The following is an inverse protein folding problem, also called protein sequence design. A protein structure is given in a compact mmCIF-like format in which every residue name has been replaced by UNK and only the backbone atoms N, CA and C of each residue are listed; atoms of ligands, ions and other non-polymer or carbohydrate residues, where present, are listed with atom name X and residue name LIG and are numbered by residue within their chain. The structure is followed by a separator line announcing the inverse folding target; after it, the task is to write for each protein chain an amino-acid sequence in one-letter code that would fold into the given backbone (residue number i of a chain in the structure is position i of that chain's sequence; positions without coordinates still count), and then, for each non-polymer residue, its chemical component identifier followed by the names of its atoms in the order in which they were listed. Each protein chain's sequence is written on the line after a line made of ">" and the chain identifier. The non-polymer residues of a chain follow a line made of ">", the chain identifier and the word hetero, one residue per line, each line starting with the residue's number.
data_IF_213070471826
#
_entry.id   IF_213070471826
#
_cell.length_a   1.000
_cell.length_b   1.000
_cell.length_c   1.000
_cell.angle_alpha   90.00
_cell.angle_beta   90.00
_cell.angle_gamma   90.00
#
_symmetry.space_group_name_H-M   'P 1'
#
loop_
_entity.id
_entity.type
_entity.pdbx_description
1 polymer ?
#
# COMPACT_ATOMS: atom_id res chain seq x y z
N UNK A 1 -16.00 13.85 3.83
CA UNK A 1 -15.95 12.18 3.82
C UNK A 1 -17.20 11.68 3.56
N UNK A 2 -16.99 10.30 2.78
CA UNK A 2 -18.19 9.72 2.49
C UNK A 2 -18.07 8.51 2.91
N UNK A 3 -19.19 7.30 2.79
CA UNK A 3 -19.29 6.08 3.26
C UNK A 3 -19.51 5.10 1.82
N UNK A 4 -18.93 3.99 1.45
CA UNK A 4 -19.29 3.54 0.06
C UNK A 4 -19.21 1.89 1.29
N UNK A 5 -20.05 1.23 0.76
CA UNK A 5 -20.24 -0.50 0.53
C UNK A 5 -19.36 -0.61 -0.74
N UNK A 6 -18.85 -1.77 -0.61
CA UNK A 6 -17.72 -2.42 -1.55
C UNK A 6 -18.31 -3.84 -1.48
N UNK A 7 -18.28 -3.95 -2.93
CA UNK A 7 -18.77 -5.50 -3.43
C UNK A 7 -17.84 -6.47 -2.52
N UNK A 8 -17.04 -6.65 -1.67
CA UNK A 8 -16.39 -7.19 -1.04
C UNK A 8 -17.32 -7.21 0.49
N UNK A 9 -18.77 -6.38 0.44
CA UNK A 9 -19.33 -6.37 1.63
C UNK A 9 -18.85 -5.23 2.96
N UNK A 10 -17.76 -4.94 2.64
CA UNK A 10 -17.21 -3.94 3.72
C UNK A 10 -17.86 -2.67 3.41
N UNK A 11 -18.04 -1.43 4.07
CA UNK A 11 -18.57 -0.67 4.14
C UNK A 11 -17.35 0.62 4.88
N UNK A 12 -16.35 1.02 4.06
CA UNK A 12 -15.86 1.64 4.37
C UNK A 12 -15.90 3.63 4.22
N UNK A 13 -14.75 3.74 4.73
CA UNK A 13 -14.60 5.72 4.95
C UNK A 13 -13.90 6.12 3.65
N UNK A 14 -14.04 6.89 2.92
CA UNK A 14 -12.73 7.23 1.94
C UNK A 14 -13.13 9.12 1.50
N UNK A 15 -12.70 9.71 1.01
CA UNK A 15 -12.26 10.93 0.13
C UNK A 15 -11.92 11.12 -0.89
N UNK A 16 -12.81 11.81 -1.68
CA UNK A 16 -12.23 12.33 -3.41
C UNK A 16 -12.52 13.51 -3.75
N UNK A 17 -11.18 14.39 -3.70
CA UNK A 17 -11.21 15.26 -4.61
C UNK A 17 -10.92 15.30 -6.15
N UNK A 18 -12.03 15.34 -7.19
CA UNK A 18 -11.82 15.28 -8.46
C UNK A 18 -10.75 16.50 -9.15
N UNK A 19 -9.39 16.46 -10.24
CA UNK A 19 -8.88 16.90 -10.52
C UNK A 19 -9.88 17.88 -11.39
N UNK A 20 -8.92 19.24 -11.04
CA UNK A 20 -9.73 20.58 -11.65
C UNK A 20 -9.41 20.39 -13.12
N UNK A 21 -10.53 21.09 -13.55
CA UNK A 21 -11.15 20.76 -15.48
C UNK A 21 -9.95 21.73 -16.32
N UNK A 22 -8.98 22.06 -16.12
CA UNK A 22 -7.69 23.19 -16.52
C UNK A 22 -6.70 22.27 -16.72
N UNK A 23 -6.53 20.49 -16.35
CA UNK A 23 -5.51 19.88 -17.11
C UNK A 23 -5.86 19.02 -17.97
N UNK A 24 -5.41 18.48 -18.95
CA UNK A 24 -5.72 18.12 -20.39
C UNK A 24 -5.57 16.40 -20.11
N UNK A 25 -5.15 16.31 -18.90
CA UNK A 25 -4.84 15.16 -18.09
C UNK A 25 -5.31 14.95 -16.82
N UNK A 26 -6.69 14.46 -16.86
CA UNK A 26 -7.18 14.16 -15.41
C UNK A 26 -6.85 12.83 -14.69
N UNK A 27 -5.93 13.07 -14.27
CA UNK A 27 -4.73 12.04 -13.23
C UNK A 27 -5.24 12.32 -11.63
N UNK A 28 -5.59 11.40 -11.22
CA UNK A 28 -5.57 11.08 -10.10
C UNK A 28 -4.30 10.53 -9.07
N UNK A 29 -4.08 10.80 -8.10
CA UNK A 29 -3.33 10.29 -7.06
C UNK A 29 -4.27 9.17 -6.00
N UNK A 30 -3.80 8.03 -5.84
CA UNK A 30 -5.01 7.07 -5.02
C UNK A 30 -3.99 6.64 -3.56
N UNK A 31 -3.94 7.05 -2.18
CA UNK A 31 -3.25 6.84 -1.15
C UNK A 31 -3.84 5.39 -1.16
N UNK A 32 -3.03 4.33 -0.43
CA UNK A 32 -3.25 2.97 -0.10
C UNK A 32 -2.67 2.92 1.85
N UNK A 33 -3.38 3.34 2.52
CA UNK A 33 -2.14 2.99 3.94
C UNK A 33 -2.13 1.54 4.26
N UNK A 34 -1.52 1.37 5.40
CA UNK A 34 -0.16 0.16 6.27
C UNK A 34 -1.06 -0.69 6.56
N UNK A 35 -0.73 -1.67 6.87
CA UNK A 35 -1.74 -2.52 7.90
C UNK A 35 -1.61 -1.91 9.19
N UNK A 36 -2.59 -1.95 9.89
CA UNK A 36 -3.51 -1.54 11.70
C UNK A 36 -3.16 0.21 11.49
N UNK A 37 -2.82 0.81 10.10
CA UNK A 37 -3.09 2.16 10.06
C UNK A 37 -4.52 2.87 9.82
N UNK A 38 -4.26 4.26 9.14
CA UNK A 38 -5.59 4.78 8.27
C UNK A 38 -5.10 5.50 7.38
N UNK A 39 -5.99 6.01 6.88
CA UNK A 39 -5.75 7.23 5.28
C UNK A 39 -5.84 8.46 6.16
N UNK A 40 -5.97 9.06 7.26
CA UNK A 40 -6.41 10.24 7.99
C UNK A 40 -4.86 10.73 8.37
N UNK A 41 -3.80 9.89 8.37
CA UNK A 41 -3.00 10.91 9.26
C UNK A 41 -2.18 11.57 8.50
N UNK A 42 -0.58 12.02 8.82
CA UNK A 42 0.23 13.15 8.25
C UNK A 42 0.69 13.40 6.63
N UNK A 43 0.91 11.96 6.06
CA UNK A 43 1.44 11.61 4.84
C UNK A 43 0.09 11.70 3.95
N UNK A 44 -0.77 11.14 4.38
CA UNK A 44 -1.73 11.18 3.06
C UNK A 44 -2.62 12.36 3.62
N UNK A 45 -2.56 13.28 4.58
CA UNK A 45 -2.64 14.70 4.25
C UNK A 45 -1.84 15.46 3.58
N UNK A 46 -1.03 15.56 3.62
CA UNK A 46 -0.06 16.09 2.95
C UNK A 46 0.31 15.97 1.22
N UNK A 47 -0.10 14.45 0.93
CA UNK A 47 -0.31 14.47 -0.41
C UNK A 47 -1.66 14.98 -0.99
N UNK A 48 -2.63 14.57 -0.15
CA UNK A 48 -3.72 15.45 -0.58
C UNK A 48 -3.49 17.54 -1.00
N UNK A 49 -3.21 17.74 -0.02
CA UNK A 49 -2.92 19.29 -0.20
C UNK A 49 -1.96 19.55 -1.43
N UNK A 50 -0.65 18.21 -1.47
CA UNK A 50 0.12 18.55 -2.74
C UNK A 50 -0.74 18.49 -3.90
N UNK A 51 -1.70 17.44 -3.81
CA UNK A 51 -2.70 17.13 -5.18
C UNK A 51 -3.62 18.63 -5.32
N UNK A 52 -4.16 19.16 -4.39
CA UNK A 52 -5.12 20.23 -4.61
C UNK A 52 -3.96 21.40 -5.31
N UNK A 53 -3.16 21.58 -4.56
CA UNK A 53 -2.55 22.74 -4.91
C UNK A 53 -1.93 23.05 -6.15
N UNK A 54 -1.98 21.64 -7.28
CA UNK A 54 -1.62 21.40 -8.37
C UNK A 54 -3.05 21.27 -9.32
N UNK A 55 -4.03 21.05 -9.00
CA UNK A 55 -5.36 20.43 -9.53
C UNK A 55 -5.53 19.16 -9.81
N UNK A 56 -4.52 18.04 -9.27
CA UNK A 56 -4.21 16.96 -9.44
C UNK A 56 -5.53 15.99 -8.77
N UNK A 57 -6.60 15.21 -9.45
CA UNK A 57 -7.61 14.49 -7.93
C UNK A 57 -6.79 14.00 -6.91
N UNK A 58 -7.63 13.37 -5.88
CA UNK A 58 -6.56 12.95 -4.72
C UNK A 58 -7.88 12.24 -4.45
N UNK A 59 -7.63 10.70 -4.04
CA UNK A 59 -8.13 9.53 -3.30
C UNK A 59 -7.92 8.51 -2.46
N UNK A 60 -8.34 8.94 -1.20
CA UNK A 60 -8.31 7.82 0.02
C UNK A 60 -9.25 7.50 0.56
N UNK A 61 -8.74 5.91 1.35
CA UNK A 61 -10.08 5.15 1.39
C UNK A 61 -9.61 4.23 2.61
N UNK A 62 -10.49 3.99 3.74
CA UNK A 62 -9.93 2.87 4.56
C UNK A 62 -10.18 1.66 4.01
N UNK A 63 -9.14 0.69 4.25
CA UNK A 63 -8.89 -0.67 3.91
C UNK A 63 -10.29 -1.33 4.52
N UNK A 64 -10.52 -2.52 3.91
CA UNK A 64 -11.75 -3.42 4.79
C UNK A 64 -10.90 -3.68 5.91
N UNK A 65 -12.17 -3.47 7.56
CA UNK A 65 -11.76 -3.86 8.57
C UNK A 65 -10.53 -3.01 9.45
N UNK A 66 -10.62 -1.36 8.66
CA UNK A 66 -9.30 -0.53 9.12
C UNK A 66 -10.56 0.61 9.27
N UNK A 67 -9.76 1.58 10.58
CA UNK A 67 -10.35 2.68 11.19
C UNK A 67 -11.73 2.61 11.13
N UNK A 68 -12.70 2.96 10.71
CA UNK A 68 -13.80 2.92 11.32
C UNK A 68 -15.04 1.65 11.24
N UNK A 69 -14.30 0.44 10.62
CA UNK A 69 -14.79 -1.05 10.55
C UNK A 69 -14.03 -1.63 10.88
N UNK A 70 -12.76 -1.71 12.17
CA UNK A 70 -11.96 -2.09 12.42
C UNK A 70 -12.36 -3.21 13.40
N UNK A 71 -13.75 -3.21 13.58
CA UNK A 71 -14.11 -4.77 14.44
C UNK A 71 -14.69 -5.44 13.21
N UNK A 72 -14.62 -5.44 12.38
CA UNK A 72 -14.52 -6.59 11.58
C UNK A 72 -12.86 -6.44 10.87
N UNK A 73 -11.57 -6.58 11.63
CA UNK A 73 -10.78 -6.65 10.93
C UNK A 73 -9.93 -8.31 10.29
N UNK A 74 -10.80 -9.12 11.58
CA UNK A 74 -10.24 -10.64 11.13
C UNK A 74 -11.33 -11.04 10.14
N UNK A 75 -12.14 -10.26 9.47
CA UNK A 75 -13.04 -11.05 7.99
C UNK A 75 -12.51 -10.53 7.04
N UNK A 76 -11.48 -9.68 7.08
CA UNK A 76 -10.65 -8.86 6.25
C UNK A 76 -9.43 -9.91 5.72
N UNK A 77 -8.85 -9.39 4.56
CA UNK A 77 -7.87 -10.28 4.03
C UNK A 77 -7.21 -9.82 2.64
N UNK A 78 -6.30 -10.10 2.23
CA UNK A 78 -5.16 -9.96 0.88
C UNK A 78 -6.16 -9.95 -0.21
N UNK A 79 -7.57 -10.83 -0.28
CA UNK A 79 -8.09 -10.62 -1.57
C UNK A 79 -9.01 -9.55 -1.35
N UNK A 80 -9.18 -9.18 -0.61
CA UNK A 80 -10.45 -8.22 0.44
C UNK A 80 -9.83 -6.71 -0.23
N UNK A 81 -8.76 -6.60 0.31
CA UNK A 81 -8.23 -5.51 0.02
C UNK A 81 -7.91 -5.30 -1.62
N UNK A 82 -7.39 -6.03 -2.25
CA UNK A 82 -6.85 -6.71 -3.47
C UNK A 82 -7.99 -5.85 -4.06
N UNK A 83 -9.55 -6.58 -4.19
CA UNK A 83 -10.92 -6.29 -4.61
C UNK A 83 -10.98 -4.91 -4.72
N UNK A 84 -10.73 -4.16 -3.33
CA UNK A 84 -11.20 -2.73 -3.17
C UNK A 84 -10.41 -2.01 -3.92
N UNK A 85 -8.84 -2.27 -4.03
CA UNK A 85 -8.15 -1.21 -4.52
C UNK A 85 -9.00 -1.13 -6.13
N UNK A 86 -8.93 -2.22 -6.71
CA UNK A 86 -9.51 -2.61 -8.40
C UNK A 86 -10.91 -2.10 -8.20
N UNK A 87 -11.28 -2.37 -7.56
CA UNK A 87 -12.67 -1.35 -7.47
C UNK A 87 -12.90 0.26 -7.64
N UNK A 88 -12.13 0.58 -6.70
CA UNK A 88 -11.70 2.33 -6.34
C UNK A 88 -11.04 2.81 -7.76
N UNK A 89 -9.79 2.39 -8.13
CA UNK A 89 -9.67 2.34 -9.61
C UNK A 89 -10.59 2.37 -11.05
N UNK A 90 -11.39 1.11 -10.81
CA UNK A 90 -12.76 0.60 -12.39
C UNK A 90 -13.57 1.42 -11.98
N UNK A 91 -14.28 1.48 -10.61
CA UNK A 91 -15.68 2.53 -10.54
C UNK A 91 -15.54 3.90 -9.99
N UNK A 92 -14.84 4.17 -9.10
CA UNK A 92 -14.87 5.41 -8.16
C UNK A 92 -13.64 6.40 -8.76
N UNK A 93 -12.78 6.15 -9.46
CA UNK A 93 -11.73 7.29 -10.20
C UNK A 93 -11.79 7.20 -11.63
N UNK A 94 -11.89 8.40 -12.21
CA UNK A 94 -11.88 8.52 -13.83
C UNK A 94 -10.75 8.92 -14.53
N UNK A 95 -10.24 7.86 -15.67
CA UNK A 95 -8.73 8.42 -16.00
C UNK A 95 -7.54 7.60 -15.57
N UNK A 96 -6.34 8.02 -15.83
CA UNK A 96 -5.04 7.15 -15.10
C UNK A 96 -4.64 7.75 -13.69
N UNK A 97 -4.21 7.20 -12.74
CA UNK A 97 -3.63 6.84 -12.08
C UNK A 97 -2.52 6.43 -11.34
N UNK A 98 -1.98 7.48 -10.06
CA UNK A 98 -0.59 7.04 -9.73
C UNK A 98 -1.18 6.90 -8.16
N UNK A 99 -0.31 5.40 -8.24
CA UNK A 99 -0.90 4.71 -6.77
C UNK A 99 0.69 5.01 -5.98
N UNK A 100 0.25 5.65 -4.75
CA UNK A 100 1.07 5.91 -3.56
C UNK A 100 0.54 4.82 -2.56
N UNK A 101 1.00 3.72 -2.04
CA UNK A 101 1.49 2.94 -1.30
C UNK A 101 2.16 2.68 -0.09
N UNK A 102 1.64 2.26 1.59
CA UNK A 102 2.77 2.45 2.33
C UNK A 102 2.63 0.70 3.17
N UNK A 103 3.84 0.85 3.52
CA UNK A 103 4.07 -0.85 3.68
C UNK A 103 2.72 -1.93 2.83
N UNK A 104 2.16 -2.40 3.50
CA UNK A 104 1.27 -3.39 2.90
C UNK A 104 0.50 -3.01 1.74
N UNK A 105 0.38 -1.50 1.57
CA UNK A 105 -0.49 -0.57 0.68
C UNK A 105 0.32 -0.51 -0.49
N UNK A 106 1.76 -0.86 -0.02
CA UNK A 106 2.85 -0.39 -1.11
C UNK A 106 2.62 -2.24 -1.88
N UNK A 107 2.41 -2.91 -1.06
CA UNK A 107 2.41 -4.08 -1.92
C UNK A 107 1.04 -4.43 -2.83
N UNK A 108 -0.31 -3.88 -2.14
CA UNK A 108 -1.62 -3.62 -2.72
C UNK A 108 -1.50 -2.94 -4.19
N UNK A 109 -0.21 -1.83 -4.09
CA UNK A 109 -0.49 -1.06 -5.44
C UNK A 109 0.42 -1.42 -6.30
N UNK A 110 1.32 -2.73 -6.01
CA UNK A 110 2.32 -3.19 -7.16
C UNK A 110 1.25 -4.13 -7.41
N UNK A 111 0.54 -5.15 -7.15
CA UNK A 111 -1.09 -6.16 -7.73
C UNK A 111 -1.12 -5.05 -8.11
N UNK A 112 -2.24 -4.15 -8.17
CA UNK A 112 -2.80 -3.08 -8.80
C UNK A 112 -2.49 -3.03 -10.31
N UNK A 113 -1.03 -1.75 -9.90
CA UNK A 113 -0.48 -2.36 -11.13
C UNK A 113 -0.41 -2.99 -11.93
N UNK A 114 0.21 -4.58 -11.60
CA UNK A 114 0.34 -5.25 -12.46
C UNK A 114 -0.70 -5.85 -12.97
N UNK A 115 -2.65 -5.65 -12.54
CA UNK A 115 -3.59 -5.83 -13.31
C UNK A 115 -4.27 -5.07 -13.98
N UNK A 116 -3.99 -3.72 -14.17
CA UNK A 116 -4.69 -2.15 -14.49
C UNK A 116 -3.11 -1.30 -15.16
N UNK A 117 -2.37 -2.22 -16.11
CA UNK A 117 -1.98 -1.49 -16.38
C UNK A 117 -1.84 -0.52 -17.96
N UNK A 118 -3.18 -0.19 -18.31
CA UNK A 118 -3.63 0.68 -19.07
C UNK A 118 -4.30 1.89 -17.99
N UNK A 119 -4.65 1.86 -16.93
CA UNK A 119 -5.55 2.89 -15.70
C UNK A 119 -3.80 3.35 -15.03
N UNK A 120 -2.77 2.17 -14.79
CA UNK A 120 -2.14 3.04 -13.60
C UNK A 120 -0.87 3.41 -14.34
N UNK A 121 -0.31 4.30 -14.30
CA UNK A 121 0.95 5.73 -14.83
C UNK A 121 2.08 5.33 -13.83
N UNK A 122 1.71 5.27 -12.33
CA UNK A 122 2.82 5.15 -11.99
C UNK A 122 2.75 4.68 -10.40
N UNK A 123 3.61 3.98 -9.69
CA UNK A 123 3.59 3.72 -8.38
C UNK A 123 4.38 4.28 -7.50
N UNK A 124 4.06 4.81 -6.26
CA UNK A 124 4.75 5.39 -5.11
C UNK A 124 5.02 4.21 -4.06
N UNK A 125 6.24 3.07 -3.90
CA UNK A 125 5.92 2.48 -2.56
C UNK A 125 6.68 3.11 -1.59
N UNK A 126 6.28 3.32 -0.50
CA UNK A 126 6.90 3.75 0.87
C UNK A 126 7.02 2.85 1.80
N UNK A 127 7.81 1.85 2.01
CA UNK A 127 8.67 0.78 2.54
C UNK A 127 7.68 -0.19 2.15
N UNK A 128 7.39 -0.44 0.92
CA UNK A 128 6.48 -1.56 0.23
C UNK A 128 6.73 -2.57 1.29
N UNK A 129 6.15 -3.32 1.51
CA UNK A 129 6.33 -4.49 2.09
C UNK A 129 5.72 -5.96 1.15
N UNK A 130 5.66 -6.15 -0.01
CA UNK A 130 5.12 -7.58 -0.74
C UNK A 130 6.00 -8.74 -0.28
N UNK A 131 4.92 -9.27 -0.31
CA UNK A 131 5.38 -10.99 0.69
C UNK A 131 6.02 -11.07 2.23
N UNK A 132 5.66 -10.22 2.98
CA UNK A 132 6.45 -9.76 4.35
C UNK A 132 5.75 -10.93 5.14
N UNK A 133 4.09 -11.72 5.10
CA UNK A 133 4.26 -12.92 5.49
C UNK A 133 4.64 -14.03 5.62
N UNK A 134 4.81 -14.04 4.32
CA UNK A 134 5.69 -15.25 3.83
C UNK A 134 7.88 -15.11 4.69
N UNK A 135 8.15 -13.93 4.72
CA UNK A 135 9.12 -13.12 6.02
C UNK A 135 8.73 -13.76 7.22
N UNK A 136 7.52 -13.13 7.73
CA UNK A 136 7.12 -13.46 9.03
C UNK A 136 7.11 -14.87 9.12
N UNK A 137 6.51 -15.91 8.58
CA UNK A 137 6.44 -17.39 8.64
C UNK A 137 7.68 -17.89 8.46
N UNK A 138 8.57 -17.54 7.69
CA UNK A 138 9.73 -18.11 7.36
C UNK A 138 11.02 -17.76 8.19
N UNK A 139 11.09 -16.43 9.12
CA UNK A 139 12.15 -16.12 9.66
C UNK A 139 11.86 -15.42 11.07
N UNK A 140 10.70 -15.50 11.43
CA UNK A 140 10.13 -13.96 12.40
C UNK A 140 9.37 -15.10 13.08
N UNK A 141 8.27 -16.38 13.10
CA UNK A 141 7.57 -17.05 13.82
C UNK A 141 8.10 -18.31 14.16
N UNK A 142 7.76 -18.63 15.56
CA UNK A 142 8.46 -19.43 16.65
C UNK A 142 8.06 -20.77 15.89
N UNK A 143 7.74 -21.76 16.32
CA UNK A 143 7.59 -23.42 15.88
C UNK A 143 5.93 -23.29 16.71
N UNK A 144 5.96 -22.93 18.10
CA UNK A 144 5.16 -22.64 18.64
C UNK A 144 3.65 -21.66 17.90
N UNK A 145 4.23 -20.46 17.71
CA UNK A 145 3.31 -19.41 16.70
C UNK A 145 3.27 -20.19 15.95
N UNK A 146 3.20 -20.56 14.86
CA UNK A 146 2.96 -20.84 13.85
C UNK A 146 1.83 -22.62 13.96
N UNK A 147 2.16 -23.13 15.06
CA UNK A 147 1.36 -24.22 15.54
C UNK A 147 0.13 -23.66 15.97
N UNK A 148 -0.12 -22.34 16.79
CA UNK A 148 -0.97 -21.52 17.07
C UNK A 148 -2.22 -21.34 16.04
N UNK A 149 -1.09 -20.48 15.12
CA UNK A 149 -1.84 -20.03 13.85
C UNK A 149 -2.57 -20.84 13.12
N UNK A 150 -1.60 -22.44 12.82
CA UNK A 150 -2.61 -23.69 11.93
C UNK A 150 -3.63 -24.11 13.01
N UNK A 151 -3.42 -24.15 14.59
CA UNK A 151 -4.67 -24.79 15.16
C UNK A 151 -6.15 -23.83 15.43
N UNK A 152 -5.60 -22.84 15.56
CA UNK A 152 -6.86 -21.43 16.28
C UNK A 152 -7.08 -20.86 15.33
N UNK A 153 -6.25 -20.26 13.92
CA UNK A 153 -6.54 -19.83 12.39
C UNK A 153 -6.41 -18.29 12.89
N UNK A 154 -5.65 -17.74 14.46
CA UNK A 154 -5.71 -16.74 14.74
C UNK A 154 -4.15 -16.61 15.75
N UNK A 155 -3.32 -16.04 15.37
CA UNK A 155 -1.95 -14.99 16.40
C UNK A 155 -2.08 -13.78 16.83
N UNK A 156 -2.08 -13.39 17.48
CA UNK A 156 -1.99 -12.38 18.78
C UNK A 156 0.07 -12.42 18.49
N UNK A 157 0.97 -11.34 17.79
CA UNK A 157 1.91 -11.09 17.63
C UNK A 157 2.35 -10.20 18.21
N UNK A 158 2.78 -10.07 19.74
CA UNK A 158 3.32 -8.58 20.60
C UNK A 158 4.71 -8.29 19.56
N UNK A 159 5.20 -7.16 19.36
CA UNK A 159 6.38 -6.80 19.84
C UNK A 159 6.71 -5.69 21.12
N UNK A 160 7.93 -5.09 21.03
CA UNK A 160 7.69 -4.29 21.78
C UNK A 160 6.94 -2.83 22.08
N UNK A 161 6.32 -2.51 20.79
CA UNK A 161 5.59 -0.85 20.67
C UNK A 161 4.39 -1.62 20.47
N UNK A 162 4.22 -2.48 20.05
CA UNK A 162 2.79 -2.59 19.18
C UNK A 162 2.12 -4.11 19.29
N UNK A 163 1.14 -4.47 19.32
CA UNK A 163 0.56 -6.17 19.26
C UNK A 163 0.07 -5.87 18.05
N UNK A 164 0.02 -6.91 17.05
CA UNK A 164 -0.66 -7.22 15.50
C UNK A 164 -1.80 -8.64 15.83
N UNK A 165 -2.80 -8.39 15.45
CA UNK A 165 -3.53 -9.95 15.31
C UNK A 165 -3.12 -10.25 13.78
N UNK A 166 -3.01 -11.05 13.93
CA UNK A 166 -2.57 -11.96 12.41
C UNK A 166 -3.74 -13.19 12.20
N UNK A 167 -4.12 -13.62 10.60
CA UNK A 167 -5.25 -14.43 10.63
C UNK A 167 -4.82 -15.67 10.11
N UNK A 168 -5.23 -16.85 9.92
CA UNK A 168 -4.62 -17.97 9.02
C UNK A 168 -4.94 -17.61 7.86
N UNK A 169 -6.18 -17.04 7.30
CA UNK A 169 -7.04 -16.49 6.19
C UNK A 169 -6.16 -15.34 5.39
N UNK A 170 -5.70 -14.64 6.00
CA UNK A 170 -4.75 -13.49 5.52
C UNK A 170 -3.56 -14.23 4.75
N UNK A 171 -2.90 -14.71 6.05
CA UNK A 171 -1.43 -15.87 5.20
C UNK A 171 -1.64 -16.53 4.11
N UNK A 172 -2.78 -17.34 3.97
CA UNK A 172 -2.99 -18.29 3.01
C UNK A 172 -3.35 -17.32 1.71
N UNK A 173 -4.38 -16.27 2.03
CA UNK A 173 -4.42 -15.64 0.33
C UNK A 173 -3.38 -14.93 -0.10
N UNK A 174 -2.37 -14.01 1.01
CA UNK A 174 -1.81 -13.60 0.67
C UNK A 174 -0.52 -14.44 0.14
N UNK A 175 -0.14 -15.55 0.18
CA UNK A 175 0.37 -16.54 -0.14
C UNK A 175 0.07 -16.87 -1.95
N UNK A 176 -0.51 -16.69 -2.20
CA UNK A 176 -1.28 -16.68 -3.74
C UNK A 176 -0.70 -15.19 -4.37
N UNK A 177 -0.70 -14.36 -3.41
CA UNK A 177 -0.41 -13.49 -3.72
C UNK A 177 1.11 -12.37 -3.93
N UNK A 178 1.89 -13.76 -3.55
CA UNK A 178 3.66 -12.93 -3.31
C UNK A 178 3.84 -12.54 -5.25
N UNK A 179 4.60 -12.07 -4.63
CA UNK A 179 5.50 -11.40 -5.96
C UNK A 179 7.12 -11.26 -6.38
N UNK A 180 7.98 -11.97 -5.04
CA UNK A 180 9.07 -11.92 -5.08
C UNK A 180 9.62 -13.04 -5.56
N UNK A 181 10.75 -13.33 -6.25
CA UNK A 181 11.13 -14.39 -6.81
C UNK A 181 10.89 -14.37 -8.09
N UNK A 182 10.07 -13.69 -8.90
CA UNK A 182 9.13 -14.23 -10.75
C UNK A 182 9.61 -12.59 -10.93
N UNK A 183 9.42 -12.32 -12.16
CA UNK A 183 9.39 -11.09 -12.96
C UNK A 183 7.68 -10.42 -12.64
N UNK A 184 7.70 -9.30 -12.30
CA UNK A 184 6.26 -8.44 -11.97
C UNK A 184 6.48 -7.71 -13.40
N UNK A 185 4.99 -8.07 -13.66
CA UNK A 185 4.87 -7.56 -15.05
C UNK A 185 4.16 -5.56 -15.06
N UNK A 186 4.99 -5.31 -14.12
CA UNK A 186 4.94 -3.22 -14.30
C UNK A 186 5.58 -3.01 -15.35
N UNK A 187 5.23 -2.26 -16.07
CA UNK A 187 6.23 -1.24 -17.09
C UNK A 187 5.74 0.34 -16.57
N UNK A 188 5.00 1.26 -16.08
CA UNK A 188 5.11 1.86 -15.66
C UNK A 188 6.10 2.20 -14.62
N UNK A 189 6.22 4.11 -14.92
CA UNK A 189 7.36 4.34 -13.56
C UNK A 189 7.20 3.75 -12.18
N UNK A 190 8.04 2.99 -11.08
CA UNK A 190 8.42 2.50 -9.79
C UNK A 190 8.96 3.50 -9.36
N UNK A 191 8.91 4.07 -8.14
CA UNK A 191 9.60 4.98 -7.15
C UNK A 191 9.50 4.38 -5.63
N UNK A 192 10.09 3.35 -5.66
CA UNK A 192 10.56 2.78 -3.88
C UNK A 192 11.24 3.43 -3.11
N UNK A 193 10.47 4.16 -1.68
CA UNK A 193 11.09 5.07 -0.82
C UNK A 193 11.48 4.08 0.20
N UNK A 194 12.37 4.22 0.77
CA UNK A 194 13.05 3.08 1.79
C UNK A 194 13.73 3.73 3.43
N UNK A 195 13.18 3.49 4.57
CA UNK A 195 14.18 3.86 5.61
C UNK A 195 15.19 3.10 5.83
N UNK A 196 16.50 3.55 5.84
CA UNK A 196 17.55 2.55 6.39
C UNK A 196 16.82 2.44 7.85
N UNK A 197 16.22 2.58 9.03
CA UNK A 197 16.25 2.38 10.04
C UNK A 197 14.76 1.52 10.09
N UNK A 198 14.37 1.50 9.35
CA UNK A 198 12.70 0.58 9.08
C UNK A 198 13.51 -0.75 10.00
N UNK A 199 12.82 -0.90 10.86
CA UNK A 199 12.95 -1.92 12.02
C UNK A 199 11.91 -3.19 11.48
N UNK A 200 10.81 -2.90 10.61
CA UNK A 200 9.33 -3.35 10.02
C UNK A 200 9.83 -4.12 9.13
N UNK A 201 10.42 -3.80 8.36
CA UNK A 201 10.48 -4.49 6.46
C UNK A 201 12.03 -4.38 6.06
N UNK A 202 13.15 -5.11 6.25
CA UNK A 202 14.39 -4.99 5.74
C UNK A 202 14.76 -4.05 4.92
N UNK A 203 15.73 -3.29 5.11
CA UNK A 203 15.81 -2.02 4.02
C UNK A 203 15.70 -2.71 2.53
N UNK A 204 16.85 -3.91 2.30
CA UNK A 204 16.88 -4.32 1.44
C UNK A 204 15.77 -5.41 0.49
N UNK A 205 14.26 -5.39 0.78
CA UNK A 205 12.82 -5.46 0.25
C UNK A 205 12.98 -4.63 -0.78
N UNK A 206 13.26 -3.33 -1.14
CA UNK A 206 13.30 -2.09 -1.94
C UNK A 206 14.06 -2.70 -3.25
N UNK A 207 15.03 -2.89 -2.95
CA UNK A 207 15.97 -3.49 -4.20
C UNK A 207 15.55 -4.44 -4.26
N UNK A 208 14.71 -5.57 -4.00
CA UNK A 208 14.67 -6.76 -4.05
C UNK A 208 13.26 -6.74 -4.58
N UNK A 209 12.39 -5.80 -4.52
CA UNK A 209 11.27 -5.67 -5.35
C UNK A 209 11.79 -4.64 -6.85
N UNK A 210 12.88 -3.93 -6.69
CA UNK A 210 13.01 -3.41 -8.08
C UNK A 210 13.90 -4.48 -9.19
N UNK A 211 14.83 -5.71 -8.49
CA UNK A 211 15.29 -6.40 -9.55
C UNK A 211 14.21 -7.39 -10.19
N UNK A 212 12.79 -7.23 -9.42
CA UNK A 212 11.81 -8.59 -9.78
C UNK A 212 10.88 -7.59 -11.51
N UNK A 213 10.91 -6.32 -10.89
CA UNK A 213 10.41 -5.18 -11.70
C UNK A 213 10.44 -5.50 -13.30
N UNK A 214 9.63 -5.19 -14.41
CA UNK A 214 9.26 -5.46 -16.04
C UNK A 214 10.18 -4.10 -16.27
N UNK A 215 9.16 -3.32 -15.45
CA UNK A 215 9.67 -1.67 -15.78
C UNK A 215 11.59 -0.92 -16.16
N UNK A 216 11.73 -0.64 -16.60
CA UNK A 216 12.99 -0.07 -16.82
C UNK A 216 12.86 0.87 -16.03
N UNK A 217 12.30 1.60 -15.47
CA UNK A 217 11.99 3.14 -15.16
C UNK A 217 11.44 2.70 -13.62
N UNK A 218 12.71 2.34 -13.06
CA UNK A 218 12.97 2.08 -11.33
C UNK A 218 13.60 2.90 -10.59
N UNK A 219 13.54 3.65 -9.22
CA UNK A 219 14.00 4.59 -9.00
C UNK A 219 13.89 3.91 -6.98
N UNK A 220 15.47 3.52 -6.54
CA UNK A 220 14.94 3.16 -4.84
C UNK A 220 15.61 4.34 -4.67
N UNK A 221 14.90 5.01 -3.43
CA UNK A 221 15.19 6.02 -2.83
C UNK A 221 15.81 5.43 -1.38
N UNK A 222 16.89 5.47 -0.66
CA UNK A 222 17.54 4.75 0.38
C UNK A 222 17.18 6.23 1.29
N UNK A 223 17.00 6.21 2.44
CA UNK A 223 16.25 7.80 3.43
C UNK A 223 17.52 7.08 4.88
N UNK A 224 18.20 7.51 4.91
CA UNK A 224 19.34 7.39 6.47
C UNK A 224 18.92 7.19 7.42
N UNK A 225 17.76 8.22 8.05
CA UNK A 225 17.48 8.46 8.56
C UNK A 225 16.17 7.91 8.91
N UNK A 226 15.40 7.45 8.33
CA UNK A 226 14.26 7.05 8.39
C UNK A 226 13.87 5.45 8.69
N UNK A 227 12.87 5.66 9.57
CA UNK A 227 12.19 4.32 9.82
C UNK A 227 10.85 3.83 8.96
N UNK A 228 10.22 2.78 8.94
CA UNK A 228 8.76 2.49 8.48
C UNK A 228 8.16 3.65 8.31
N UNK A 229 7.67 4.18 9.28
CA UNK A 229 6.47 5.51 8.78
C UNK A 229 7.14 6.23 7.64
N UNK A 230 8.33 6.28 7.52
CA UNK A 230 8.17 7.40 6.79
C UNK A 230 7.50 8.57 6.58
N UNK A 231 7.85 9.11 7.84
CA UNK A 231 6.69 11.10 8.11
C UNK A 231 7.63 11.98 8.29
N UNK A 232 9.09 12.02 8.41
CA UNK A 232 10.20 12.88 8.37
C UNK A 232 9.39 14.32 7.29
N UNK A 233 9.85 15.41 7.77
CA UNK A 233 9.99 16.61 6.52
C UNK A 233 10.30 15.91 5.52
N UNK A 234 11.93 15.40 5.28
CA UNK A 234 12.52 15.12 4.24
C UNK A 234 12.39 13.78 3.51
N UNK A 235 11.05 12.97 4.12
CA UNK A 235 10.61 11.54 3.45
C UNK A 235 9.51 12.79 2.50
N UNK A 236 8.92 13.29 2.90
CA UNK A 236 7.58 14.07 2.67
C UNK A 236 8.09 15.00 1.29
N UNK A 237 9.33 15.14 1.06
CA UNK A 237 9.79 16.00 0.05
C UNK A 237 10.39 15.13 -0.92
N UNK A 238 10.12 14.25 -0.66
CA UNK A 238 10.89 12.34 -1.08
C UNK A 238 9.75 11.95 -1.92
N UNK A 239 9.00 11.87 -1.17
CA UNK A 239 7.48 11.61 -1.87
C UNK A 239 7.11 12.64 -2.94
N UNK A 240 7.23 13.79 -2.79
CA UNK A 240 6.60 14.90 -3.65
C UNK A 240 7.21 14.73 -4.92
N UNK A 241 8.59 14.45 -4.65
CA UNK A 241 10.20 14.62 -5.89
C UNK A 241 9.80 13.45 -7.19
N UNK A 242 8.98 12.41 -6.22
CA UNK A 242 8.95 11.43 -6.78
C UNK A 242 7.27 11.46 -7.58
N UNK A 243 6.05 11.58 -6.91
CA UNK A 243 4.84 12.02 -7.97
C UNK A 243 5.15 13.54 -8.29
N UNK A 244 6.00 14.33 -8.68
CA UNK A 244 6.21 15.51 -9.81
C UNK A 244 6.79 14.69 -10.80
N UNK A 245 7.17 13.28 -10.95
CA UNK A 245 7.90 12.68 -12.08
C UNK A 245 6.92 12.08 -12.86
N UNK A 246 5.62 11.66 -12.12
CA UNK A 246 4.53 11.12 -12.36
C UNK A 246 3.31 11.70 -13.02
N UNK A 247 2.86 12.90 -12.70
CA UNK A 247 1.80 13.59 -13.01
C UNK A 247 1.78 14.73 -14.29
#
# INVERSE_FOLDING_TARGET
>A
MQNRKFKTNFTTKFEYSQAKSLSTHKISVIYIHGLFSDCWGRKPESVKEWCEARGIGFFRYELAGHGSDSARYEEADMAVWKAQILEVIDEMVDGPVVLVGSSIGGWLSLLAAAERPDRVRGVVGLAAAPDFTKDLEQYIFTPEQKQTMAQTGRLEFATKDFSYIFTKKMFDTAREMCLLGRKIPIDCPVHLLQGMKDDCIAPDKAMNIAKCLRSSQVVVKMLKNSNHRLCNPEDIRELFNSLESMV
#
